data_IF_349977332650
#
_entry.id   IF_349977332650
#
_cell.length_a   1.000
_cell.length_b   1.000
_cell.length_c   1.000
_cell.angle_alpha   90.00
_cell.angle_beta   90.00
_cell.angle_gamma   90.00
#
_symmetry.space_group_name_H-M   'P 1'
#
loop_
_entity.id
_entity.type
_entity.pdbx_description
1 polymer ?
#
# COMPACT_ATOMS: atom_id res chain seq x y z
N UNK A 1 -7.19 -8.74 19.04
CA UNK A 1 -5.95 -8.18 18.45
C UNK A 1 -6.27 -7.51 17.36
N UNK A 2 -6.17 -8.65 16.11
CA UNK A 2 -6.54 -8.50 15.03
C UNK A 2 -7.97 -7.82 15.33
N UNK A 3 -9.17 -7.74 15.55
CA UNK A 3 -9.80 -6.75 16.08
C UNK A 3 -9.60 -5.47 16.84
N UNK A 4 -8.77 -5.18 17.36
CA UNK A 4 -8.03 -4.23 17.73
C UNK A 4 -7.47 -3.45 16.23
N UNK A 5 -7.13 -3.80 16.09
CA UNK A 5 -6.24 -2.99 14.46
C UNK A 5 -7.84 -2.60 12.98
N UNK A 6 -8.65 -3.56 13.25
CA UNK A 6 -9.64 -3.13 12.53
C UNK A 6 -10.76 -2.45 13.27
N UNK A 7 -10.66 -2.59 14.91
CA UNK A 7 -11.43 -1.49 15.31
C UNK A 7 -10.84 0.23 15.47
N UNK A 8 -9.49 -0.08 15.80
CA UNK A 8 -8.75 1.02 15.65
C UNK A 8 -8.56 2.40 14.36
N UNK A 9 -9.69 1.68 13.21
CA UNK A 9 -10.14 2.27 12.21
C UNK A 9 -8.95 3.61 11.70
N UNK A 10 -7.34 3.34 11.68
CA UNK A 10 -6.97 4.23 11.97
C UNK A 10 -6.31 3.78 10.33
N UNK A 11 -6.17 4.50 9.11
CA UNK A 11 -6.01 4.02 8.16
C UNK A 11 -4.35 4.15 8.28
N UNK A 12 -4.19 2.89 8.20
CA UNK A 12 -2.58 2.33 7.69
C UNK A 12 -1.93 2.77 6.37
N UNK A 13 -2.88 2.81 5.67
CA UNK A 13 -2.14 3.66 4.59
C UNK A 13 -3.13 5.03 4.55
N UNK A 14 -1.60 6.16 4.68
CA UNK A 14 -2.26 7.68 4.90
C UNK A 14 -2.27 8.35 3.19
N UNK A 15 -1.02 7.94 2.75
CA UNK A 15 -0.87 8.37 1.09
C UNK A 15 -0.74 7.43 0.41
N UNK A 16 -1.18 7.73 -1.32
CA UNK A 16 -0.10 6.65 -2.47
C UNK A 16 -0.21 6.93 -3.72
N UNK A 17 1.22 7.58 -3.37
CA UNK A 17 2.17 8.28 -4.64
C UNK A 17 2.45 7.13 -5.81
N UNK A 18 1.87 7.28 -6.95
CA UNK A 18 2.19 6.41 -8.58
C UNK A 18 2.80 6.94 -9.50
N UNK A 19 3.79 6.72 -9.92
CA UNK A 19 3.84 6.91 -11.30
C UNK A 19 3.88 6.52 -12.77
N UNK A 20 2.66 6.52 -12.86
CA UNK A 20 2.70 5.86 -14.41
C UNK A 20 3.67 6.39 -15.73
N UNK A 21 4.26 5.44 -16.61
CA UNK A 21 5.25 5.78 -17.45
C UNK A 21 4.54 5.59 -18.81
N UNK A 22 5.39 6.07 -20.08
CA UNK A 22 4.70 6.03 -21.31
C UNK A 22 4.35 4.56 -21.16
N UNK A 23 5.54 3.18 -20.92
CA UNK A 23 5.33 2.35 -20.74
C UNK A 23 4.51 1.62 -20.44
N UNK A 24 4.17 2.16 -19.11
CA UNK A 24 2.66 1.39 -18.56
C UNK A 24 1.48 1.90 -19.62
N UNK A 25 1.28 3.11 -20.23
CA UNK A 25 0.56 3.28 -21.06
C UNK A 25 -0.11 2.03 -22.37
N UNK A 26 0.81 1.09 -22.18
CA UNK A 26 0.98 0.32 -23.09
C UNK A 26 0.61 -1.34 -22.49
N UNK A 27 1.76 -1.74 -21.46
CA UNK A 27 1.75 -2.85 -20.29
C UNK A 27 0.58 -2.87 -19.99
N UNK A 28 -0.03 -1.42 -18.95
CA UNK A 28 -1.41 -1.16 -17.76
C UNK A 28 -0.17 -1.44 -16.29
N UNK A 29 0.67 -2.09 -16.73
CA UNK A 29 1.63 -2.18 -15.65
C UNK A 29 1.84 -1.12 -14.97
N UNK A 30 2.19 -0.79 -13.50
CA UNK A 30 2.97 0.53 -13.11
C UNK A 30 4.51 -0.69 -12.74
N UNK A 31 5.26 -0.79 -13.31
CA UNK A 31 6.70 -1.40 -12.90
C UNK A 31 7.75 -0.48 -12.97
N UNK A 32 8.43 -1.04 -11.68
CA UNK A 32 9.68 -0.13 -11.57
C UNK A 32 10.73 0.43 -12.85
N UNK A 33 10.57 1.11 -13.70
CA UNK A 33 11.45 1.74 -14.34
C UNK A 33 12.99 1.85 -13.87
N UNK A 34 13.54 1.01 -14.77
CA UNK A 34 14.94 0.86 -14.41
C UNK A 34 14.93 0.62 -15.59
N UNK A 35 15.60 2.25 -15.03
CA UNK A 35 16.76 3.29 -16.21
C UNK A 35 16.68 4.86 -15.61
N UNK A 36 17.67 4.21 -15.11
CA UNK A 36 18.88 5.35 -14.48
C UNK A 36 18.68 6.24 -13.17
N UNK A 37 17.07 5.87 -12.89
CA UNK A 37 16.59 7.03 -11.66
C UNK A 37 15.82 6.56 -10.58
N UNK A 38 16.33 6.47 -9.24
CA UNK A 38 15.95 6.13 -8.37
C UNK A 38 14.79 6.74 -8.27
N UNK A 39 13.15 6.26 -9.31
CA UNK A 39 12.09 6.48 -9.37
C UNK A 39 11.47 6.00 -8.41
N UNK A 40 10.63 6.32 -7.39
CA UNK A 40 9.28 5.46 -6.29
C UNK A 40 8.53 5.52 -7.35
N UNK A 41 7.76 4.20 -7.35
CA UNK A 41 6.62 3.51 -8.68
C UNK A 41 5.40 3.92 -7.87
N UNK A 42 5.68 2.63 -6.42
CA UNK A 42 4.37 3.06 -5.61
C UNK A 42 5.00 3.29 -4.08
N UNK A 43 3.93 4.26 -3.49
CA UNK A 43 4.33 4.08 -2.13
C UNK A 43 3.19 4.51 -1.46
N UNK A 44 3.83 3.72 -0.04
CA UNK A 44 2.61 3.72 1.28
C UNK A 44 3.18 4.12 2.33
N UNK A 45 2.47 5.08 3.07
CA UNK A 45 2.95 5.48 4.56
C UNK A 45 2.12 5.04 5.28
N UNK A 46 2.67 3.94 5.99
CA UNK A 46 2.08 3.29 7.32
C UNK A 46 1.93 3.57 8.53
N UNK A 47 1.12 3.55 9.22
CA UNK A 47 0.87 4.36 10.54
C UNK A 47 0.57 3.49 11.42
N UNK A 48 1.69 3.65 12.53
CA UNK A 48 1.39 2.42 13.93
C UNK A 48 0.61 3.29 15.10
N UNK A 49 -0.15 3.01 15.65
CA UNK A 49 -1.22 3.80 16.19
C UNK A 49 -0.88 3.12 17.72
N UNK A 50 -0.16 2.01 18.22
CA UNK A 50 0.27 1.29 19.18
C UNK A 50 1.72 1.65 19.71
N UNK A 51 1.97 1.51 21.09
CA UNK A 51 3.10 1.53 21.70
C UNK A 51 4.39 0.66 21.53
N UNK A 52 3.85 -0.51 20.86
CA UNK A 52 4.93 -1.72 20.31
C UNK A 52 5.29 -1.42 18.81
N UNK A 53 6.16 -2.26 18.38
CA UNK A 53 7.13 -2.00 16.58
C UNK A 53 6.19 -3.14 16.61
N UNK A 54 5.49 -2.48 14.89
CA UNK A 54 4.87 -3.07 13.57
C UNK A 54 5.97 -3.41 12.88
N UNK A 55 6.36 -5.07 12.38
CA UNK A 55 6.63 -5.33 11.02
C UNK A 55 5.69 -5.53 10.14
N UNK A 56 5.60 -4.64 8.68
CA UNK A 56 5.07 -5.33 7.35
C UNK A 56 5.50 -6.29 6.85
N UNK A 57 5.50 -7.63 6.50
CA UNK A 57 6.42 -8.45 5.73
C UNK A 57 5.64 -8.54 3.82
N UNK A 58 4.32 -8.41 4.07
CA UNK A 58 3.42 -8.32 2.53
C UNK A 58 2.18 -7.52 2.85
N UNK A 59 1.56 -7.06 1.47
CA UNK A 59 0.70 -6.15 1.42
C UNK A 59 0.24 -6.38 -0.07
N UNK A 60 -1.28 -6.80 0.16
CA UNK A 60 -2.02 -6.65 -0.92
C UNK A 60 -3.11 -5.34 -1.00
N UNK A 61 -3.69 -5.11 -2.23
CA UNK A 61 -4.59 -3.94 -2.45
C UNK A 61 -5.29 -4.22 -3.71
N UNK A 62 -6.52 -4.22 -3.59
CA UNK A 62 -7.69 -3.71 -4.72
C UNK A 62 -8.00 -1.86 -4.18
N UNK A 63 -7.45 -1.12 -5.23
CA UNK A 63 -7.49 0.15 -5.26
C UNK A 63 -8.82 0.54 -6.07
N UNK A 64 -9.81 1.52 -6.18
CA UNK A 64 -11.02 1.75 -7.02
C UNK A 64 -11.53 3.11 -6.57
N UNK A 65 -12.32 3.49 -7.53
CA UNK A 65 -13.18 4.18 -7.26
C UNK A 65 -14.75 4.12 -7.46
N UNK A 66 -16.11 3.92 -6.93
CA UNK A 66 -17.23 3.98 -6.87
C UNK A 66 -17.85 2.42 -6.68
N UNK A 67 -16.33 1.63 -5.93
CA UNK A 67 -16.25 -0.01 -6.25
C UNK A 67 -16.06 -0.80 -7.19
N UNK A 68 -15.16 0.20 -8.26
CA UNK A 68 -14.08 -0.05 -9.76
C UNK A 68 -13.07 -0.27 -9.31
N UNK A 69 -12.60 -1.19 -9.00
CA UNK A 69 -11.21 -1.24 -9.21
C UNK A 69 -10.58 -1.22 -10.25
N UNK A 70 -9.38 -0.01 -10.03
CA UNK A 70 -8.79 0.57 -11.24
C UNK A 70 -7.63 0.05 -10.74
N UNK A 71 -6.54 -0.31 -9.47
CA UNK A 71 -5.14 -0.64 -9.17
C UNK A 71 -5.35 -1.50 -8.24
N UNK A 72 -4.33 -2.81 -8.76
CA UNK A 72 -4.36 -3.95 -7.97
C UNK A 72 -3.01 -4.16 -7.46
N UNK A 73 -2.31 -4.71 -6.47
CA UNK A 73 -1.04 -5.21 -6.41
C UNK A 73 -1.05 -6.09 -5.20
N UNK A 74 0.23 -7.30 -5.15
CA UNK A 74 0.29 -8.27 -3.89
C UNK A 74 1.80 -8.02 -4.18
N UNK A 75 2.67 -7.58 -2.78
CA UNK A 75 3.30 -7.52 -2.90
C UNK A 75 4.27 -8.01 -1.52
N UNK A 76 5.38 -8.81 -1.66
CA UNK A 76 6.31 -8.80 -0.67
C UNK A 76 7.56 -8.32 -0.22
N UNK A 77 7.77 -7.64 0.96
CA UNK A 77 9.10 -6.90 1.12
C UNK A 77 10.13 -7.83 1.18
N UNK A 78 11.15 -7.57 0.60
CA UNK A 78 12.79 -8.31 0.60
C UNK A 78 13.33 -8.15 2.09
N UNK A 79 13.08 -7.12 2.49
CA UNK A 79 13.36 -6.15 3.62
C UNK A 79 11.87 -5.79 4.13
N UNK A 80 11.64 -6.73 5.41
CA UNK A 80 10.35 -5.97 6.12
C UNK A 80 10.25 -4.93 6.35
N UNK A 81 8.99 -4.08 6.25
CA UNK A 81 8.88 -2.63 7.09
C UNK A 81 8.84 -2.57 8.55
N UNK A 82 9.58 -1.91 9.26
CA UNK A 82 9.57 -1.50 10.55
C UNK A 82 8.67 -0.20 10.49
N UNK A 83 7.95 -0.55 11.15
CA UNK A 83 7.05 1.13 11.39
C UNK A 83 6.89 1.40 13.25
N UNK A 84 7.65 2.27 13.76
CA UNK A 84 8.52 2.76 15.15
C UNK A 84 6.78 2.59 16.04
N UNK A 85 6.82 2.47 17.43
CA UNK A 85 6.03 2.75 18.08
C UNK A 85 4.95 3.86 18.07
N UNK A 86 4.08 4.39 17.74
CA UNK A 86 3.09 5.63 17.79
C UNK A 86 3.71 6.52 16.83
N UNK A 87 4.56 5.63 15.53
CA UNK A 87 5.46 6.73 14.47
C UNK A 87 4.70 5.85 13.01
N UNK A 88 5.64 6.47 12.35
CA UNK A 88 4.97 6.53 10.25
C UNK A 88 6.26 5.31 9.71
N UNK A 89 6.33 4.46 9.27
CA UNK A 89 7.06 4.28 8.20
C UNK A 89 6.80 4.41 6.79
N UNK A 90 8.03 4.61 5.80
CA UNK A 90 7.15 4.04 4.36
C UNK A 90 7.51 2.58 4.05
N UNK A 91 6.55 2.46 3.04
CA UNK A 91 6.98 1.17 2.19
C UNK A 91 7.76 0.77 1.57
N UNK A 92 9.01 1.75 1.29
CA UNK A 92 9.58 1.67 0.33
C UNK A 92 8.83 1.63 -0.92
N UNK A 93 9.16 1.09 -1.98
CA UNK A 93 8.57 0.86 -3.85
C UNK A 93 7.95 -0.57 -3.58
N UNK A 94 6.77 0.17 -4.46
CA UNK A 94 5.92 -1.67 -4.34
C UNK A 94 6.21 -1.45 -6.01
N UNK A 95 6.25 -2.49 -6.58
CA UNK A 95 6.38 -2.75 -7.56
C UNK A 95 5.38 -3.48 -8.19
N UNK A 96 5.08 -3.62 -9.89
CA UNK A 96 3.57 -4.82 -10.61
C UNK A 96 2.70 -4.50 -10.39
N UNK A 97 2.24 -2.68 -10.03
CA UNK A 97 0.63 -2.61 -9.66
C UNK A 97 0.31 -2.57 -10.98
N UNK A 98 -1.17 -3.58 -11.19
CA UNK A 98 -2.02 -4.04 -12.21
C UNK A 98 -3.02 -2.67 -12.36
N UNK A 99 -2.85 -1.35 -13.50
CA UNK A 99 -4.07 -0.90 -14.01
C UNK A 99 -5.39 -1.66 -14.81
N UNK A 100 -5.81 -1.92 -13.55
CA UNK A 100 -6.53 -3.21 -14.04
C UNK A 100 -8.07 -3.00 -15.02
N UNK A 101 -8.44 -1.35 -15.21
CA UNK A 101 -9.18 -0.77 -16.26
C UNK A 101 -8.20 -0.50 -17.24
N UNK A 102 -7.22 -0.73 -17.52
CA UNK A 102 -6.00 0.16 -18.28
C UNK A 102 -5.31 0.95 -17.66
N UNK A 103 -4.06 1.45 -18.11
CA UNK A 103 -3.25 2.67 -18.09
C UNK A 103 -3.77 3.84 -18.52
N UNK A 104 -4.75 4.27 -19.58
CA UNK A 104 -5.45 5.12 -19.80
C UNK A 104 -6.47 5.48 -19.39
N UNK A 105 -7.41 4.86 -18.76
CA UNK A 105 -8.49 4.70 -18.40
C UNK A 105 -8.32 5.52 -16.69
N UNK A 106 -7.16 4.46 -16.18
CA UNK A 106 -6.75 5.23 -14.52
C UNK A 106 -5.79 6.53 -14.77
N UNK A 107 -6.13 7.22 -15.98
CA UNK A 107 -5.55 8.65 -15.80
C UNK A 107 -6.77 9.56 -15.68
N UNK A 108 -7.58 9.01 -16.10
CA UNK A 108 -9.45 10.05 -16.21
C UNK A 108 -9.08 9.96 -14.53
N UNK A 109 -9.04 8.65 -13.80
CA UNK A 109 -9.34 9.07 -11.75
C UNK A 109 -8.38 9.89 -10.76
N UNK A 110 -7.26 10.13 -11.87
CA UNK A 110 -5.53 11.02 -11.68
C UNK A 110 -6.78 12.45 -10.78
N UNK A 111 -7.26 12.98 -11.79
CA UNK A 111 -7.76 14.24 -11.22
C UNK A 111 -8.33 14.22 -10.09
N UNK A 112 -9.15 13.09 -9.33
CA UNK A 112 -9.95 13.04 -8.29
C UNK A 112 -8.91 13.18 -7.36
N UNK A 113 -7.75 12.82 -7.13
CA UNK A 113 -6.37 12.89 -6.42
C UNK A 113 -6.90 12.44 -4.92
N UNK A 114 -7.90 11.16 -5.42
CA UNK A 114 -8.19 9.99 -3.68
C UNK A 114 -8.35 8.35 -4.42
N UNK A 115 -8.42 7.64 -3.79
CA UNK A 115 -8.98 6.48 -3.91
C UNK A 115 -9.30 5.75 -3.13
N UNK A 116 -10.49 4.82 -2.91
CA UNK A 116 -10.53 3.67 -2.35
C UNK A 116 -10.38 2.42 -2.19
N UNK A 117 -9.63 2.17 -0.95
CA UNK A 117 -9.04 1.07 -0.80
C UNK A 117 -9.98 0.08 -0.85
N UNK A 118 -10.63 -0.79 -1.36
CA UNK A 118 -11.46 -1.46 -1.39
C UNK A 118 -11.34 -3.26 -0.87
N UNK A 119 -10.35 -3.46 -0.92
CA UNK A 119 -9.69 -4.33 0.07
C UNK A 119 -8.17 -4.62 -0.13
N UNK A 120 -7.59 -4.72 1.37
CA UNK A 120 -6.54 -4.75 1.65
C UNK A 120 -6.20 -5.64 2.61
N UNK A 121 -5.38 -6.38 2.32
CA UNK A 121 -4.52 -7.79 3.08
C UNK A 121 -3.15 -7.60 3.24
N UNK A 122 -2.82 -7.60 4.71
CA UNK A 122 -1.53 -7.21 5.57
C UNK A 122 -0.98 -8.26 5.93
N UNK A 123 0.04 -8.99 5.91
CA UNK A 123 1.11 -9.57 7.03
C UNK A 123 1.67 -8.85 8.05
N UNK A 124 1.62 -8.52 9.19
CA UNK A 124 2.29 -7.57 10.09
C UNK A 124 2.49 -8.60 11.63
N UNK A 125 3.52 -8.08 11.37
CA UNK A 125 4.23 -8.90 13.03
C UNK A 125 3.98 -7.74 13.91
N UNK A 126 3.27 -7.89 15.50
CA UNK A 126 3.77 -6.79 16.00
C UNK A 126 4.61 -7.43 17.50
N UNK A 127 5.24 -6.51 18.13
CA UNK A 127 6.06 -6.48 18.97
C UNK A 127 7.31 -7.27 18.54
N UNK A 128 7.60 -7.01 17.35
CA UNK A 128 8.97 -6.87 16.68
C UNK A 128 10.17 -6.21 17.35
N UNK A 129 11.32 -6.78 17.12
CA UNK A 129 12.33 -5.55 17.56
C UNK A 129 13.64 -5.26 16.64
N UNK A 130 13.70 -3.98 15.78
CA UNK A 130 14.35 -3.76 14.57
C UNK A 130 13.55 -5.00 13.24
N UNK A 131 12.60 -5.13 13.29
CA UNK A 131 12.05 -6.42 12.50
C UNK A 131 12.19 -7.52 13.07
N UNK A 132 12.94 -8.08 13.57
CA UNK A 132 13.33 -9.31 13.90
C UNK A 132 11.88 -10.32 15.12
N UNK A 133 11.80 -11.60 15.03
CA UNK A 133 10.50 -11.89 16.09
C UNK A 133 9.10 -11.33 15.64
N UNK A 134 8.39 -11.30 17.08
CA UNK A 134 7.41 -10.78 17.00
C UNK A 134 6.16 -12.03 16.83
N UNK A 135 4.50 -11.28 17.40
CA UNK A 135 3.80 -12.09 17.13
C UNK A 135 2.87 -12.01 15.66
N UNK A 136 3.01 -12.98 14.39
CA UNK A 136 2.20 -12.46 13.22
C UNK A 136 0.47 -12.27 13.48
N UNK A 137 0.47 -11.00 13.00
CA UNK A 137 -1.49 -10.78 12.89
C UNK A 137 -1.51 -10.43 11.52
N UNK A 138 -2.48 -12.06 11.19
CA UNK A 138 -3.07 -11.81 9.85
C UNK A 138 -4.21 -9.94 10.09
N UNK A 139 -4.10 -9.62 8.84
CA UNK A 139 -4.97 -8.60 8.79
C UNK A 139 -5.93 -8.53 7.39
N UNK A 140 -6.83 -9.15 7.91
CA UNK A 140 -7.41 -9.39 5.87
C UNK A 140 -8.89 -8.87 5.57
N UNK A 141 -9.16 -8.31 4.55
CA UNK A 141 -10.55 -7.55 4.38
C UNK A 141 -10.21 -5.84 4.89
N UNK A 142 -9.23 -5.37 4.85
CA UNK A 142 -9.22 -3.71 5.13
C UNK A 142 -9.81 -2.76 4.21
N UNK A 143 -10.82 -1.93 4.54
CA UNK A 143 -11.13 -0.94 4.00
C UNK A 143 -10.78 0.21 4.42
N UNK A 144 -10.46 1.43 3.34
CA UNK A 144 -10.75 2.62 3.56
C UNK A 144 -10.70 3.46 2.35
N UNK A 145 -12.11 4.62 2.89
CA UNK A 145 -12.31 5.58 1.49
C UNK A 145 -11.72 6.71 1.45
N UNK A 146 -11.40 7.38 0.70
CA UNK A 146 -10.94 8.66 0.25
C UNK A 146 -9.34 9.23 0.56
N UNK A 147 -8.56 7.53 0.06
CA UNK A 147 -7.27 7.77 0.24
C UNK A 147 -6.76 9.12 -0.36
N UNK A 148 -5.73 9.66 0.02
CA UNK A 148 -5.12 10.91 -0.81
C UNK A 148 -4.21 9.77 -1.89
N UNK A 149 -4.15 10.29 -3.12
CA UNK A 149 -3.25 9.77 -4.13
C UNK A 149 -2.57 11.03 -5.32
N UNK A 150 -1.70 10.81 -5.54
CA UNK A 150 -0.50 11.55 -6.71
C UNK A 150 -0.40 10.98 -7.69
#
# INVERSE_FOLDING_TARGET
IGDIINALGIGLVQNISAIITLDSLVTNLIEQVFRYTYQRVLLIIAKNPLIIELTLDRVSSLAGVNNTVYASFDHTFDHPVVVPPLGKADSGTIDNVLLVQGAINSLDIIPLGKLDLLEVNISVRAGTIDGFGGIPIPIDGLKQNDVPTT
#
